data_IF_114143831728
#
_entry.id   IF_114143831728
#
_cell.length_a   1.000
_cell.length_b   1.000
_cell.length_c   1.000
_cell.angle_alpha   90.00
_cell.angle_beta   90.00
_cell.angle_gamma   90.00
#
_symmetry.space_group_name_H-M   'P 1'
#
loop_
_entity.id
_entity.type
_entity.pdbx_description
1 polymer ?
#
# COMPACT_ATOMS: atom_id res chain seq x y z
N UNK A 1 -3.38 -14.96 -9.26
CA UNK A 1 -3.62 -14.04 -9.97
C UNK A 1 -3.27 -13.57 -11.36
N UNK A 2 -4.52 -14.08 -12.37
CA UNK A 2 -3.83 -14.15 -14.16
C UNK A 2 -5.16 -14.09 -14.59
N UNK A 3 -6.07 -14.31 -14.23
CA UNK A 3 -7.36 -14.20 -15.12
C UNK A 3 -8.17 -12.62 -15.67
N UNK A 4 -7.86 -11.61 -14.56
CA UNK A 4 -7.76 -10.28 -14.37
C UNK A 4 -7.26 -9.74 -15.98
N UNK A 5 -5.68 -10.18 -15.77
CA UNK A 5 -5.10 -9.74 -16.57
C UNK A 5 -4.87 -10.07 -18.23
N UNK A 6 -5.34 -11.16 -18.21
CA UNK A 6 -5.52 -12.03 -19.17
C UNK A 6 -7.20 -11.77 -19.89
N UNK A 7 -8.29 -11.42 -19.55
CA UNK A 7 -9.32 -10.85 -19.82
C UNK A 7 -9.02 -9.54 -20.96
N UNK A 8 -8.13 -8.49 -19.78
CA UNK A 8 -7.77 -7.00 -20.07
C UNK A 8 -7.16 -7.50 -21.46
N UNK A 9 -6.04 -8.40 -21.63
CA UNK A 9 -5.27 -8.68 -22.63
C UNK A 9 -5.81 -8.98 -24.14
N UNK A 10 -6.74 -10.15 -24.22
CA UNK A 10 -7.59 -9.84 -25.19
C UNK A 10 -8.35 -9.48 -25.42
N UNK A 11 -9.03 -8.60 -24.90
CA UNK A 11 -9.59 -7.19 -25.10
C UNK A 11 -8.67 -6.36 -26.04
N UNK A 12 -8.11 -6.15 -25.35
CA UNK A 12 -6.65 -5.26 -26.15
C UNK A 12 -6.56 -5.22 -27.42
N UNK A 13 -6.32 -7.00 -27.59
CA UNK A 13 -5.38 -7.39 -28.90
C UNK A 13 -6.72 -7.42 -29.97
N UNK A 14 -7.61 -7.46 -29.34
CA UNK A 14 -9.22 -7.80 -30.01
C UNK A 14 -9.29 -6.55 -30.81
N UNK A 15 -9.34 -5.21 -29.93
CA UNK A 15 -9.25 -4.31 -30.48
C UNK A 15 -8.70 -3.45 -31.25
N UNK A 16 -7.31 -3.89 -30.93
CA UNK A 16 -6.11 -3.67 -32.06
C UNK A 16 -5.85 -4.24 -33.37
N UNK A 17 -6.59 -5.36 -33.59
CA UNK A 17 -6.57 -6.11 -34.30
C UNK A 17 -8.00 -5.79 -35.13
N UNK A 18 -8.97 -5.15 -35.00
CA UNK A 18 -10.59 -4.83 -35.51
C UNK A 18 -10.23 -3.03 -36.49
N UNK A 19 -9.34 -2.24 -35.39
CA UNK A 19 -8.78 -1.33 -35.86
C UNK A 19 -7.61 -0.69 -36.95
N UNK A 20 -6.85 -1.89 -36.87
CA UNK A 20 -5.74 -1.74 -37.37
C UNK A 20 -4.69 -0.66 -37.01
N UNK A 21 -4.69 -0.91 -35.65
CA UNK A 21 -3.56 -0.11 -34.93
C UNK A 21 -2.30 -1.24 -34.30
N UNK A 22 -1.17 -0.26 -33.81
CA UNK A 22 -0.15 -1.00 -33.28
C UNK A 22 -0.61 -1.11 -31.40
N UNK A 23 -0.15 -2.36 -31.05
CA UNK A 23 -0.80 -2.46 -29.17
C UNK A 23 0.68 -2.49 -29.32
N UNK A 24 0.43 -1.65 -27.77
CA UNK A 24 2.07 -1.71 -26.90
C UNK A 24 1.63 -1.98 -25.34
N UNK A 25 3.00 -2.73 -25.07
CA UNK A 25 2.61 -3.17 -23.76
C UNK A 25 2.58 -2.35 -22.26
N UNK A 26 2.05 -2.32 -21.60
CA UNK A 26 2.36 -1.59 -20.83
C UNK A 26 2.99 -1.93 -19.27
N UNK A 27 4.09 -1.56 -18.42
CA UNK A 27 4.33 -1.93 -17.47
C UNK A 27 3.49 -1.22 -16.20
N UNK A 28 2.88 -1.74 -15.39
CA UNK A 28 1.79 -1.31 -14.51
C UNK A 28 2.22 -0.09 -13.50
N UNK A 29 3.66 -0.55 -13.05
CA UNK A 29 4.38 0.33 -11.74
C UNK A 29 4.46 1.84 -12.29
N UNK A 30 5.49 1.35 -13.63
CA UNK A 30 5.66 2.38 -14.50
C UNK A 30 4.77 3.25 -15.21
N UNK A 31 3.37 3.04 -15.48
CA UNK A 31 2.28 3.30 -15.90
C UNK A 31 1.94 4.58 -14.97
N UNK A 32 1.77 4.00 -13.66
CA UNK A 32 1.02 5.12 -12.37
C UNK A 32 2.41 6.00 -12.11
N UNK A 33 3.87 5.91 -12.45
CA UNK A 33 5.05 6.60 -12.02
C UNK A 33 4.44 8.36 -13.11
N UNK A 34 4.70 7.74 -14.37
CA UNK A 34 4.46 8.23 -15.71
C UNK A 34 3.43 9.33 -15.36
N UNK A 35 2.06 8.83 -15.49
CA UNK A 35 1.01 9.38 -14.87
C UNK A 35 1.39 10.39 -14.03
N UNK A 36 1.81 10.26 -12.69
CA UNK A 36 2.45 11.01 -11.24
C UNK A 36 2.93 12.32 -11.98
N UNK A 37 4.06 11.87 -12.65
CA UNK A 37 4.84 12.71 -13.31
C UNK A 37 4.28 13.72 -14.27
N UNK A 38 3.54 13.18 -14.85
CA UNK A 38 2.40 13.90 -15.78
C UNK A 38 1.68 15.14 -15.38
N UNK A 39 1.14 15.03 -14.15
CA UNK A 39 0.20 15.53 -13.42
C UNK A 39 0.80 16.54 -12.35
N UNK A 40 1.60 15.71 -11.62
CA UNK A 40 2.52 16.70 -10.58
C UNK A 40 3.55 17.03 -10.99
N UNK A 41 4.15 17.48 -12.22
CA UNK A 41 4.85 18.15 -12.81
C UNK A 41 6.23 17.88 -12.45
N UNK A 42 6.74 16.53 -12.06
CA UNK A 42 7.96 16.02 -11.40
C UNK A 42 9.16 15.54 -12.04
N UNK A 43 9.58 16.21 -12.11
CA UNK A 43 11.22 15.90 -13.44
C UNK A 43 11.92 14.78 -13.12
N UNK A 44 12.33 14.00 -11.53
CA UNK A 44 13.13 13.27 -11.38
C UNK A 44 12.47 12.93 -10.16
N UNK A 45 11.30 12.40 -9.49
CA UNK A 45 10.60 12.11 -8.42
C UNK A 45 11.48 10.84 -7.83
N UNK A 46 11.82 10.69 -6.34
CA UNK A 46 11.91 9.22 -5.88
C UNK A 46 10.28 9.48 -5.43
N UNK A 47 10.16 7.90 -5.79
CA UNK A 47 8.24 7.20 -5.94
C UNK A 47 8.08 6.43 -4.90
N UNK A 48 7.44 6.89 -3.82
CA UNK A 48 6.70 5.97 -3.25
C UNK A 48 5.36 5.80 -3.93
N UNK A 49 5.56 4.30 -4.24
CA UNK A 49 4.51 3.64 -4.98
C UNK A 49 3.35 2.35 -3.68
N UNK A 50 2.84 2.88 -3.27
CA UNK A 50 1.46 2.32 -2.28
C UNK A 50 -0.22 2.11 -3.04
N UNK A 51 -0.03 0.21 -3.31
CA UNK A 51 -1.33 -0.05 -3.59
C UNK A 51 -1.91 -0.97 -3.07
N UNK A 52 -2.67 -1.64 -2.91
CA UNK A 52 -3.53 -2.92 -2.53
C UNK A 52 -2.67 -4.20 -2.87
N UNK A 53 -1.54 -4.06 -3.87
CA UNK A 53 -0.89 -5.32 -4.49
C UNK A 53 0.37 -4.61 -4.15
N UNK A 54 0.69 -3.56 -4.07
CA UNK A 54 2.43 -2.84 -4.02
C UNK A 54 2.97 -2.11 -2.88
N UNK A 55 4.26 -2.29 -2.81
CA UNK A 55 4.75 -1.19 -1.86
C UNK A 55 5.78 -1.46 -2.09
N UNK A 56 6.50 -0.28 -2.68
CA UNK A 56 7.64 0.29 -3.37
C UNK A 56 8.43 1.26 -3.06
N UNK A 57 9.81 1.45 -3.05
CA UNK A 57 10.25 2.91 -3.55
C UNK A 57 10.84 2.45 -4.38
N UNK A 58 11.01 3.73 -5.55
CA UNK A 58 11.28 3.76 -7.10
C UNK A 58 11.51 5.02 -7.15
N UNK A 59 13.41 5.26 -8.08
CA UNK A 59 13.64 5.85 -8.67
C UNK A 59 14.24 5.82 -9.78
N UNK A 60 14.53 6.69 -10.89
CA UNK A 60 14.90 6.49 -12.22
C UNK A 60 16.42 7.00 -12.30
N UNK A 61 17.01 5.98 -12.14
CA UNK A 61 18.80 5.67 -12.22
C UNK A 61 19.58 4.83 -13.63
N UNK A 62 20.33 5.08 -13.85
CA UNK A 62 20.48 4.22 -15.27
C UNK A 62 19.95 4.03 -15.87
N UNK A 63 19.48 5.15 -16.09
CA UNK A 63 18.08 4.68 -17.70
C UNK A 63 17.42 3.06 -17.48
N UNK A 64 17.13 3.29 -15.85
CA UNK A 64 15.95 2.40 -15.49
C UNK A 64 15.04 2.62 -14.27
N UNK A 65 13.39 2.61 -14.52
CA UNK A 65 13.19 2.16 -12.99
C UNK A 65 14.02 1.49 -11.85
N UNK A 66 14.11 1.84 -11.14
CA UNK A 66 14.76 0.50 -9.87
C UNK A 66 14.36 0.83 -8.64
N UNK A 67 13.60 -0.51 -8.15
CA UNK A 67 13.40 -0.95 -6.83
C UNK A 67 14.69 -0.56 -5.87
N UNK A 68 14.44 0.40 -4.32
CA UNK A 68 15.53 1.07 -3.53
C UNK A 68 14.74 0.22 -2.51
N UNK A 69 13.38 -0.05 -2.29
CA UNK A 69 13.03 -0.74 -0.79
C UNK A 69 11.87 -1.10 -1.50
N UNK A 70 11.16 -2.19 -0.78
CA UNK A 70 10.23 -2.93 -0.98
C UNK A 70 9.40 -3.16 0.27
N UNK A 71 7.80 -4.14 0.04
CA UNK A 71 7.70 -4.89 1.10
C UNK A 71 8.35 -6.02 0.94
N UNK A 72 8.83 -6.92 1.93
CA UNK A 72 9.40 -8.59 2.37
C UNK A 72 8.25 -9.40 2.28
N UNK A 73 6.86 -8.97 2.41
CA UNK A 73 5.95 -9.75 2.54
C UNK A 73 4.15 -9.27 1.66
N UNK A 74 3.37 -8.61 2.53
CA UNK A 74 2.32 -8.14 2.00
C UNK A 74 2.79 -6.30 2.25
N UNK A 75 1.46 -6.25 0.58
CA UNK A 75 1.71 -4.70 0.56
C UNK A 75 0.96 -4.21 1.68
N UNK A 76 1.51 -2.95 1.81
CA UNK A 76 0.14 -2.08 3.36
C UNK A 76 -1.19 -1.72 2.64
N UNK A 77 -1.74 -1.71 1.67
CA UNK A 77 -2.94 -1.90 1.20
C UNK A 77 -3.40 -3.23 1.98
N UNK A 78 -2.54 -4.53 0.94
CA UNK A 78 -3.61 -5.82 1.73
C UNK A 78 -3.65 -5.53 2.96
N UNK A 79 -2.60 -5.30 3.86
CA UNK A 79 -2.37 -5.36 5.44
C UNK A 79 -4.00 -4.23 5.65
N UNK A 80 -3.85 -3.00 5.02
CA UNK A 80 -5.75 -2.69 5.58
C UNK A 80 -6.59 -3.27 5.37
N UNK A 81 -6.67 -3.81 3.89
CA UNK A 81 -7.80 -4.52 3.19
C UNK A 81 -8.35 -5.64 4.65
N UNK A 82 -7.33 -6.62 4.91
CA UNK A 82 -7.46 -7.42 6.23
C UNK A 82 -7.60 -7.12 7.31
N UNK A 83 -7.04 -5.91 8.01
CA UNK A 83 -7.40 -5.62 8.81
C UNK A 83 -9.08 -5.13 8.89
N UNK A 84 -9.56 -4.26 7.84
CA UNK A 84 -10.70 -3.69 7.74
C UNK A 84 -11.49 -5.32 7.34
N UNK A 85 -11.39 -6.63 7.55
CA UNK A 85 -12.39 -7.58 7.42
C UNK A 85 -12.35 -7.92 8.82
N UNK A 86 -10.74 -8.26 9.81
CA UNK A 86 -11.21 -8.31 10.99
C UNK A 86 -11.73 -7.97 11.89
N UNK A 87 -12.30 -6.29 11.65
CA UNK A 87 -12.67 -5.65 11.93
C UNK A 87 -14.36 -5.67 11.86
N UNK A 88 -14.77 -6.43 10.79
CA UNK A 88 -15.84 -6.19 10.09
C UNK A 88 -15.80 -4.74 9.43
N UNK A 89 -15.46 -4.02 9.04
CA UNK A 89 -15.46 -2.86 8.63
C UNK A 89 -15.77 -2.64 7.08
N UNK A 90 -17.06 -1.80 6.69
CA UNK A 90 -17.25 -2.08 5.43
C UNK A 90 -16.30 -1.68 4.09
N UNK A 91 -16.36 -2.44 2.71
CA UNK A 91 -15.75 -2.39 1.63
C UNK A 91 -15.96 -0.83 1.17
N UNK A 92 -17.47 -0.67 1.20
CA UNK A 92 -17.51 0.64 0.48
C UNK A 92 -17.93 2.21 1.26
N UNK A 93 -16.95 3.31 0.51
CA UNK A 93 -16.79 3.16 -0.96
C UNK A 93 -14.61 2.48 -0.99
N UNK A 94 -14.35 2.06 0.66
CA UNK A 94 -13.20 1.56 0.04
C UNK A 94 -12.65 0.88 1.49
N UNK A 95 -11.93 -0.23 1.89
CA UNK A 95 -11.49 -0.08 3.72
C UNK A 95 -10.65 0.60 4.22
N UNK A 96 -9.89 1.16 3.02
CA UNK A 96 -8.50 1.94 3.81
C UNK A 96 -9.16 3.03 4.03
N UNK A 97 -10.26 3.79 3.39
CA UNK A 97 -10.75 5.28 3.77
C UNK A 97 -11.82 4.95 5.20
N UNK A 98 -12.91 4.12 4.74
CA UNK A 98 -13.16 3.67 6.08
C UNK A 98 -12.26 3.67 7.32
N UNK A 99 -11.11 2.56 7.27
CA UNK A 99 -10.03 3.06 7.88
C UNK A 99 -9.61 4.16 8.72
N UNK A 100 -9.49 5.42 7.72
CA UNK A 100 -8.61 6.65 7.85
C UNK A 100 -10.12 7.65 8.76
N UNK A 101 -11.09 7.33 8.39
CA UNK A 101 -12.34 7.78 8.70
C UNK A 101 -12.72 7.01 10.64
N UNK A 102 -12.31 6.31 10.74
CA UNK A 102 -12.46 5.52 12.50
C UNK A 102 -11.28 5.75 12.86
N UNK A 103 -10.38 6.05 12.41
CA UNK A 103 -8.45 6.55 13.13
C UNK A 103 -9.17 7.79 13.67
N UNK A 104 -9.87 8.90 12.55
CA UNK A 104 -9.92 10.12 12.65
C UNK A 104 -10.41 10.24 14.12
N UNK A 105 -10.96 9.36 14.82
CA UNK A 105 -11.72 9.57 15.96
C UNK A 105 -11.29 8.72 17.36
N UNK A 106 -10.03 7.90 17.22
CA UNK A 106 -9.11 6.96 17.96
C UNK A 106 -8.26 8.32 18.67
N UNK A 107 -8.20 8.04 19.97
CA UNK A 107 -7.67 8.48 21.18
C UNK A 107 -6.49 7.81 21.70
N UNK A 108 -6.56 6.53 21.99
CA UNK A 108 -5.76 5.76 22.38
C UNK A 108 -4.82 5.10 21.45
N UNK A 109 -3.08 5.40 21.61
CA UNK A 109 -2.34 4.57 20.87
C UNK A 109 -1.73 3.23 21.90
N UNK A 110 -2.73 2.06 20.72
CA UNK A 110 -2.13 0.66 20.92
C UNK A 110 -0.42 0.31 20.73
N UNK A 111 0.42 -0.28 21.49
CA UNK A 111 1.98 -0.71 21.05
C UNK A 111 1.38 -1.83 19.97
N UNK A 112 1.81 -1.54 18.25
CA UNK A 112 1.67 -2.45 17.29
C UNK A 112 3.58 -3.03 17.43
N UNK A 113 3.90 -4.06 16.23
CA UNK A 113 4.94 -4.27 15.95
C UNK A 113 5.21 -3.00 15.09
N UNK A 114 6.46 -3.01 15.05
CA UNK A 114 7.03 -2.29 13.28
C UNK A 114 8.61 -2.91 13.23
N UNK A 115 8.29 -3.22 11.68
CA UNK A 115 9.44 -4.07 11.30
C UNK A 115 9.55 -3.08 10.02
N UNK A 116 11.07 -2.87 10.02
CA UNK A 116 12.07 -1.86 9.12
C UNK A 116 13.43 -2.39 8.64
N UNK A 117 13.20 -3.43 8.14
CA UNK A 117 15.31 -3.35 7.42
C UNK A 117 16.06 -3.21 6.20
N UNK A 118 16.54 -1.95 6.73
CA UNK A 118 17.15 -0.88 5.69
C UNK A 118 16.10 -0.28 5.39
N UNK A 119 15.97 -0.45 3.87
CA UNK A 119 14.73 -0.04 3.02
C UNK A 119 13.80 -0.80 2.86
N UNK A 120 13.57 -1.73 3.71
CA UNK A 120 12.81 -2.81 3.42
C UNK A 120 11.81 -2.77 4.47
N UNK A 121 10.38 -3.02 3.93
CA UNK A 121 9.42 -3.19 5.47
C UNK A 121 9.02 -4.85 5.26
N UNK A 122 8.19 -5.11 6.50
CA UNK A 122 7.51 -6.11 6.65
C UNK A 122 5.87 -5.98 7.19
N UNK A 123 4.42 -6.13 6.85
CA UNK A 123 3.58 -6.31 7.40
C UNK A 123 3.06 -7.38 7.89
N UNK A 124 3.18 -8.60 7.79
CA UNK A 124 2.44 -9.68 8.04
C UNK A 124 2.46 -9.62 9.30
N UNK A 125 3.83 -9.46 10.09
CA UNK A 125 3.61 -9.69 12.01
C UNK A 125 3.12 -8.54 12.55
N UNK A 126 2.84 -7.49 11.80
CA UNK A 126 1.62 -6.29 11.99
C UNK A 126 0.69 -6.71 12.12
N UNK A 127 0.30 -7.70 11.03
CA UNK A 127 -1.22 -7.47 10.48
C UNK A 127 -1.59 -8.87 11.51
N UNK A 128 -1.12 -10.31 12.16
CA UNK A 128 -0.78 -11.19 12.66
C UNK A 128 -1.05 -11.04 14.19
N UNK A 129 -0.23 -9.81 14.56
CA UNK A 129 -0.40 -9.36 16.14
C UNK A 129 -2.06 -8.39 16.51
N UNK A 130 -1.85 -7.73 15.58
CA UNK A 130 -3.58 -7.37 15.23
C UNK A 130 -4.51 -8.16 15.42
N UNK A 131 -4.02 -9.35 14.64
CA UNK A 131 -5.39 -10.42 14.61
C UNK A 131 -5.61 -11.44 15.54
N UNK A 132 -4.39 -11.11 16.52
CA UNK A 132 -4.40 -12.06 17.66
C UNK A 132 -5.08 -10.88 19.26
N UNK A 133 -4.59 -9.88 19.33
CA UNK A 133 -4.78 -8.54 20.04
C UNK A 133 -5.87 -8.12 19.75
N UNK A 134 -6.70 -7.77 18.80
CA UNK A 134 -8.22 -7.52 18.04
C UNK A 134 -9.34 -8.03 19.10
N UNK A 135 -9.48 -8.76 19.07
CA UNK A 135 -10.25 -9.44 19.85
C UNK A 135 -10.30 -9.57 21.14
N UNK A 136 -9.60 -9.83 21.85
CA UNK A 136 -9.42 -9.48 23.25
C UNK A 136 -9.77 -7.84 23.96
N UNK A 137 -8.97 -7.09 23.00
CA UNK A 137 -9.01 -5.86 23.40
C UNK A 137 -10.49 -5.13 23.34
N UNK A 138 -11.28 -5.51 22.24
CA UNK A 138 -13.28 -5.26 21.84
C UNK A 138 -13.95 -5.72 23.12
N UNK A 139 -13.34 -7.08 23.31
CA UNK A 139 -14.45 -7.53 24.37
C UNK A 139 -14.18 -7.06 25.63
N UNK A 140 -12.68 -6.53 25.90
CA UNK A 140 -12.35 -6.44 27.18
C UNK A 140 -12.70 -4.54 27.29
N UNK A 141 -13.18 -4.31 26.33
CA UNK A 141 -13.61 -2.39 26.12
C UNK A 141 -11.64 -1.49 26.34
N UNK A 142 -10.91 -2.54 26.31
CA UNK A 142 -9.64 -1.77 26.69
C UNK A 142 -8.89 -1.10 25.22
N UNK A 143 -9.73 -1.61 24.42
CA UNK A 143 -9.02 -0.47 22.92
C UNK A 143 -10.79 -0.53 22.39
N UNK A 144 -10.89 0.54 21.63
CA UNK A 144 -12.04 0.72 20.25
C UNK A 144 -11.34 0.78 18.94
N UNK A 145 -12.29 0.05 18.08
CA UNK A 145 -12.22 -0.43 16.47
C UNK A 145 -10.96 1.18 16.01
N UNK A 146 -11.94 2.49 16.65
CA UNK A 146 -10.85 3.38 15.92
C UNK A 146 -9.52 3.54 16.21
N UNK A 147 -9.47 2.79 18.23
CA UNK A 147 -8.54 3.16 18.66
C UNK A 147 -6.87 2.15 17.85
N UNK A 148 -7.79 1.47 17.32
CA UNK A 148 -6.79 0.01 16.80
C UNK A 148 -7.11 0.52 15.28
N UNK A 149 -7.89 1.49 14.37
CA UNK A 149 -7.43 2.40 13.47
C UNK A 149 -6.48 3.10 13.47
N UNK A 150 -6.18 4.27 14.08
CA UNK A 150 -5.38 4.98 14.51
C UNK A 150 -4.09 4.44 15.08
N UNK A 151 -4.13 3.41 15.95
CA UNK A 151 -2.82 3.12 16.07
C UNK A 151 -2.14 2.20 14.81
N UNK A 152 -2.96 1.16 13.70
CA UNK A 152 -2.11 1.05 12.74
C UNK A 152 -1.93 1.99 11.61
N UNK A 153 -2.71 3.13 11.53
CA UNK A 153 -2.20 4.23 11.01
C UNK A 153 -0.94 4.85 11.27
N UNK A 154 -0.68 5.30 12.28
CA UNK A 154 0.16 6.50 13.06
C UNK A 154 1.35 4.91 13.36
N UNK A 155 1.51 4.11 13.28
CA UNK A 155 2.19 3.10 13.37
C UNK A 155 3.34 2.11 12.42
N UNK A 156 1.91 1.65 11.67
CA UNK A 156 1.93 1.09 10.77
C UNK A 156 2.84 1.36 9.25
N UNK A 157 1.70 2.97 8.77
CA UNK A 157 1.62 3.12 7.81
C UNK A 157 2.73 4.35 7.63
N UNK A 158 2.27 5.29 8.42
CA UNK A 158 3.08 6.49 8.37
C UNK A 158 4.43 6.47 8.69
N UNK A 159 5.00 5.53 9.15
CA UNK A 159 6.37 5.36 9.94
C UNK A 159 7.14 5.01 8.88
N UNK A 160 6.69 3.40 8.35
CA UNK A 160 6.89 2.96 7.17
C UNK A 160 7.63 4.10 6.47
N UNK A 161 6.83 4.55 5.95
CA UNK A 161 6.85 5.56 4.66
C UNK A 161 7.94 6.49 4.95
N UNK A 162 7.49 6.90 6.38
CA UNK A 162 8.79 8.11 6.95
C UNK A 162 10.35 7.43 6.75
N UNK A 163 9.98 6.09 7.27
CA UNK A 163 11.61 5.73 7.68
C UNK A 163 12.40 5.01 6.17
N UNK A 164 11.33 5.23 4.52
CA UNK A 164 11.67 5.01 3.36
C UNK A 164 12.40 6.20 3.38
N UNK A 165 11.90 7.37 3.80
CA UNK A 165 12.80 8.82 3.04
C UNK A 165 13.52 9.49 4.40
N UNK A 166 14.10 9.26 5.63
CA UNK A 166 14.60 9.63 6.93
C UNK A 166 16.09 9.32 6.38
N UNK A 167 16.14 7.29 6.02
CA UNK A 167 17.45 7.39 6.11
C UNK A 167 18.31 7.68 4.50
N UNK A 168 17.38 7.92 3.62
CA UNK A 168 17.82 8.81 1.86
C UNK A 168 18.44 9.98 2.17
N UNK A 169 18.55 11.03 2.84
CA UNK A 169 19.28 12.32 2.85
C UNK A 169 20.50 12.63 3.32
N UNK A 170 20.96 11.34 3.27
CA UNK A 170 22.40 11.12 3.39
C UNK A 170 23.02 10.66 2.05
N UNK A 171 23.79 12.06 1.20
CA UNK A 171 24.90 11.97 0.82
C UNK A 171 24.05 13.00 -0.56
#
# INVERSE_FOLDING_TARGET
MGAPLAVVAVVARTLAQLWDRPLLGVNHCVGHIEMGRLLARARDPLVLYVSGGNTQVIAFSRRRYRIFGETLDIAVGNCLDRFARVLKISNDPSPGYNIEQMAKRGTKLVELPYVVKGMDVSFSGLLSHVEAVAPRLLATGEATAEDLCFSLQVLGQIPAILGFLGEGVGY
#
